data_IF_771377483606
#
_entry.id   IF_771377483606
#
_cell.length_a   1.000
_cell.length_b   1.000
_cell.length_c   1.000
_cell.angle_alpha   90.00
_cell.angle_beta   90.00
_cell.angle_gamma   90.00
#
_symmetry.space_group_name_H-M   'P 1'
#
loop_
_entity.id
_entity.type
_entity.pdbx_description
1 polymer ?
#
# COMPACT_ATOMS: atom_id res chain seq x y z
N UNK A 1 4.89 1.12 -22.90
CA UNK A 1 4.67 0.70 -22.15
C UNK A 1 4.32 1.04 -20.45
N UNK A 2 3.20 0.47 -20.38
CA UNK A 2 2.87 1.16 -19.18
C UNK A 2 3.59 0.77 -17.76
N UNK A 3 3.68 2.21 -16.86
CA UNK A 3 4.44 1.91 -16.15
C UNK A 3 4.08 2.27 -14.45
N UNK A 4 4.01 1.59 -13.72
CA UNK A 4 3.62 1.15 -12.18
C UNK A 4 4.52 1.69 -11.09
N UNK A 5 4.08 2.28 -10.57
CA UNK A 5 5.00 2.55 -9.21
C UNK A 5 4.16 1.72 -7.73
N UNK A 6 4.53 1.27 -7.39
CA UNK A 6 4.09 0.54 -5.99
C UNK A 6 5.34 0.84 -4.35
N UNK A 7 4.34 1.27 -3.90
CA UNK A 7 5.37 1.67 -2.25
C UNK A 7 5.37 0.41 -1.67
N UNK A 8 6.39 0.55 -0.99
CA UNK A 8 6.83 -0.51 0.15
C UNK A 8 6.95 -1.46 -0.76
N UNK A 9 7.58 -2.09 -2.14
CA UNK A 9 7.50 -3.21 -2.76
C UNK A 9 8.82 -3.86 -2.80
N UNK A 10 9.65 -3.81 -1.71
CA UNK A 10 10.51 -4.88 -1.67
C UNK A 10 10.39 -6.47 -0.80
N UNK A 11 9.22 -6.66 -0.20
CA UNK A 11 8.95 -7.69 0.20
C UNK A 11 7.22 -7.71 0.36
N UNK A 12 6.94 -8.96 0.94
CA UNK A 12 4.90 -9.31 0.84
C UNK A 12 4.49 -8.83 0.00
N UNK A 13 3.30 -8.80 0.40
CA UNK A 13 2.51 -7.81 -0.94
C UNK A 13 2.91 -6.88 -2.40
N UNK A 14 4.10 -6.16 -1.67
CA UNK A 14 4.14 -5.31 -2.50
C UNK A 14 5.35 -5.64 -3.55
N UNK A 15 6.44 -6.80 -3.28
CA UNK A 15 7.24 -7.49 -4.02
C UNK A 15 6.44 -8.48 -4.92
N UNK A 16 5.03 -9.14 -4.30
CA UNK A 16 4.38 -9.87 -5.17
C UNK A 16 3.63 -9.32 -6.08
N UNK A 17 2.95 -7.82 -5.87
CA UNK A 17 2.42 -7.22 -6.84
C UNK A 17 3.31 -6.68 -7.78
N UNK A 18 4.57 -6.42 -7.73
CA UNK A 18 5.78 -5.97 -8.37
C UNK A 18 5.56 -7.09 -10.14
N UNK A 19 5.43 -8.44 -9.39
CA UNK A 19 6.05 -9.82 -9.78
C UNK A 19 4.83 -9.66 -10.76
N UNK A 20 3.25 -10.03 -10.52
CA UNK A 20 2.61 -9.47 -11.14
C UNK A 20 2.24 -8.41 -12.16
N UNK A 21 2.79 -7.08 -12.34
CA UNK A 21 2.80 -6.43 -13.18
C UNK A 21 4.07 -6.77 -13.91
N UNK A 22 5.18 -7.37 -13.38
CA UNK A 22 6.00 -7.21 -14.54
C UNK A 22 5.36 -8.62 -15.60
N UNK A 23 4.68 -9.85 -15.32
CA UNK A 23 4.20 -10.72 -15.80
C UNK A 23 3.33 -10.20 -17.09
N UNK A 24 2.65 -8.78 -16.88
CA UNK A 24 1.55 -8.38 -17.37
C UNK A 24 2.45 -7.22 -18.12
N UNK A 25 3.83 -7.22 -18.31
CA UNK A 25 4.57 -6.10 -19.60
C UNK A 25 4.53 -4.39 -18.89
N UNK A 26 4.19 -4.65 -17.56
CA UNK A 26 4.71 -3.30 -17.26
C UNK A 26 6.02 -2.80 -17.16
N UNK A 27 6.49 -1.44 -17.17
CA UNK A 27 7.88 -1.40 -16.36
C UNK A 27 7.69 -1.17 -14.35
N UNK A 28 8.15 -1.33 -14.21
CA UNK A 28 7.86 -1.64 -12.85
C UNK A 28 9.00 -1.31 -11.96
N UNK A 29 8.85 0.13 -10.82
CA UNK A 29 9.11 0.94 -10.04
C UNK A 29 8.47 0.61 -8.85
N UNK A 30 9.59 0.50 -7.69
CA UNK A 30 9.21 0.15 -6.43
C UNK A 30 10.01 1.06 -5.39
N UNK A 31 9.07 1.74 -4.19
CA UNK A 31 10.08 2.21 -3.34
C UNK A 31 10.32 1.16 -2.34
N UNK A 32 11.64 1.20 -1.87
CA UNK A 32 12.18 0.79 -0.53
C UNK A 32 12.61 1.93 0.52
N UNK A 33 12.78 1.59 1.36
CA UNK A 33 13.55 2.07 3.09
C UNK A 33 14.35 1.57 3.42
N UNK A 34 13.71 0.79 4.11
CA UNK A 34 15.02 0.10 5.22
C UNK A 34 15.66 -1.09 4.57
N UNK A 35 14.54 -1.86 3.59
CA UNK A 35 15.20 -3.46 2.94
C UNK A 35 15.02 -2.96 1.48
N UNK A 36 16.23 -3.67 1.14
CA UNK A 36 16.84 -3.52 -0.61
C UNK A 36 15.83 -4.47 -1.21
N UNK A 37 15.45 -4.05 -2.44
CA UNK A 37 14.66 -5.03 -3.07
C UNK A 37 15.67 -5.61 -3.94
N UNK A 38 15.29 -7.00 -4.04
CA UNK A 38 16.42 -8.10 -5.12
C UNK A 38 15.21 -8.65 -6.25
N UNK A 39 14.63 -8.04 -6.93
CA UNK A 39 13.82 -8.30 -7.67
C UNK A 39 14.07 -7.81 -9.32
N UNK A 40 14.62 -9.29 -9.91
CA UNK A 40 14.59 -8.91 -11.23
C UNK A 40 14.05 -8.55 -11.93
N UNK A 41 14.43 -7.06 -12.91
CA UNK A 41 13.39 -6.47 -13.60
C UNK A 41 12.26 -5.20 -13.10
N UNK A 42 12.65 -5.00 -11.98
CA UNK A 42 12.19 -4.34 -11.03
C UNK A 42 13.12 -2.79 -10.97
N UNK A 43 12.97 -1.90 -10.72
CA UNK A 43 14.06 -0.56 -10.52
C UNK A 43 13.45 -0.12 -9.30
N UNK A 44 14.07 -0.15 -8.16
CA UNK A 44 14.02 -0.24 -7.09
C UNK A 44 14.70 1.07 -6.51
N UNK A 45 13.62 2.54 -5.84
CA UNK A 45 14.13 3.34 -5.68
C UNK A 45 14.10 3.92 -4.32
N UNK A 46 15.14 3.94 -3.09
CA UNK A 46 15.00 5.02 -2.00
C UNK A 46 13.74 5.90 -1.41
N UNK A 47 12.81 5.69 -0.88
CA UNK A 47 11.70 6.58 -1.14
C UNK A 47 11.55 6.51 0.86
N UNK A 48 11.53 7.40 1.53
CA UNK A 48 11.00 7.79 2.44
C UNK A 48 9.41 8.24 1.89
N UNK A 49 8.66 7.83 1.77
CA UNK A 49 6.96 8.43 1.81
C UNK A 49 6.23 9.35 2.37
N UNK A 50 7.05 8.97 3.77
CA UNK A 50 6.39 10.31 4.71
C UNK A 50 6.94 11.73 4.76
N UNK A 51 8.01 11.82 4.01
CA UNK A 51 8.79 12.99 3.32
C UNK A 51 8.29 13.49 2.31
N UNK A 52 7.47 14.94 2.19
CA UNK A 52 7.04 15.52 0.98
C UNK A 52 8.24 15.43 -0.45
N UNK A 53 9.46 16.04 0.41
CA UNK A 53 10.59 16.66 -1.26
C UNK A 53 10.94 14.66 -1.92
N UNK A 54 11.07 13.89 -0.51
CA UNK A 54 11.74 12.92 -1.02
C UNK A 54 10.33 11.98 -2.25
N UNK A 55 9.43 12.11 -1.84
CA UNK A 55 8.11 11.98 -2.96
C UNK A 55 7.98 12.79 -4.01
N UNK A 56 8.42 14.10 -3.66
CA UNK A 56 8.42 14.81 -5.02
C UNK A 56 9.92 14.39 -6.16
N UNK A 57 10.73 14.11 -5.20
CA UNK A 57 11.68 13.52 -6.32
C UNK A 57 11.90 12.13 -6.44
N UNK A 58 11.11 10.90 -6.05
CA UNK A 58 10.50 10.13 -6.22
C UNK A 58 9.42 10.05 -7.66
N UNK A 59 8.93 10.85 -8.02
CA UNK A 59 8.11 10.93 -9.49
C UNK A 59 8.41 11.39 -10.09
N UNK A 60 9.30 12.80 -10.24
CA UNK A 60 10.13 13.12 -10.91
C UNK A 60 11.61 12.14 -11.53
N UNK A 61 11.55 11.36 -11.07
CA UNK A 61 12.51 10.15 -11.19
C UNK A 61 11.86 9.70 -12.15
N UNK A 62 10.72 9.03 -12.14
CA UNK A 62 9.79 7.63 -12.28
C UNK A 62 9.19 8.33 -13.43
N UNK A 63 9.16 9.93 -13.50
CA UNK A 63 8.00 10.61 -14.51
C UNK A 63 7.02 10.06 -14.65
N UNK A 64 6.16 9.24 -15.99
CA UNK A 64 4.88 9.01 -16.44
C UNK A 64 4.34 7.53 -15.24
N UNK A 65 3.62 8.13 -14.04
CA UNK A 65 2.90 6.81 -13.84
C UNK A 65 1.75 6.46 -14.22
N UNK A 66 1.05 5.32 -14.66
CA UNK A 66 -0.06 4.82 -15.12
C UNK A 66 -0.51 4.22 -14.08
N UNK A 67 -0.43 3.75 -13.10
CA UNK A 67 -0.62 2.56 -12.30
C UNK A 67 -0.11 2.95 -10.71
N UNK A 68 -0.13 3.71 -9.66
CA UNK A 68 -0.13 3.69 -8.40
C UNK A 68 -0.86 2.76 -7.43
N UNK A 69 0.51 1.74 -6.77
CA UNK A 69 0.17 1.15 -5.52
C UNK A 69 0.08 1.36 -4.30
N UNK A 70 -0.53 2.31 -3.88
CA UNK A 70 0.17 2.50 -2.10
C UNK A 70 0.00 1.46 -1.10
N UNK A 71 1.00 0.73 -1.05
CA UNK A 71 0.98 -0.59 -0.69
C UNK A 71 2.15 -0.32 0.80
N UNK A 72 2.57 0.25 0.69
CA UNK A 72 3.81 0.94 1.99
C UNK A 72 2.75 0.63 3.29
N UNK A 73 2.94 0.17 4.34
CA UNK A 73 2.35 0.24 5.34
C UNK A 73 3.14 -0.35 7.10
N UNK A 74 2.79 0.14 8.10
CA UNK A 74 3.51 -0.71 8.97
C UNK A 74 2.01 -0.79 10.05
N UNK A 75 1.93 -1.81 10.40
CA UNK A 75 1.64 -1.90 11.80
C UNK A 75 2.08 -1.77 13.59
N UNK A 76 1.35 -1.85 14.36
CA UNK A 76 1.43 -1.53 15.55
C UNK A 76 0.83 -2.27 16.35
N UNK A 77 0.95 -3.91 17.38
CA UNK A 77 0.34 -4.18 18.26
C UNK A 77 0.30 -3.43 19.32
N UNK A 78 -0.16 -2.87 20.11
CA UNK A 78 -0.74 -2.19 21.60
C UNK A 78 -1.29 -2.22 21.47
N UNK A 79 -1.58 -2.59 23.64
CA UNK A 79 -3.19 -1.63 23.90
C UNK A 79 -2.98 0.01 23.67
N UNK A 80 -4.62 0.77 23.91
CA UNK A 80 -4.36 2.31 23.72
C UNK A 80 -3.67 2.06 24.80
N UNK A 81 -3.86 2.46 25.93
CA UNK A 81 -3.43 3.01 27.09
C UNK A 81 -1.29 2.79 27.03
N UNK A 82 -1.06 2.00 26.20
CA UNK A 82 -0.27 1.72 26.45
C UNK A 82 0.98 2.69 24.89
N UNK A 83 0.05 3.22 24.04
CA UNK A 83 0.26 3.86 22.65
C UNK A 83 0.61 5.14 22.70
N UNK A 84 2.24 5.07 22.69
CA UNK A 84 2.70 6.54 22.55
C UNK A 84 2.15 7.65 21.69
N UNK A 85 2.14 9.24 21.80
CA UNK A 85 1.83 9.69 20.93
C UNK A 85 2.79 9.47 19.45
N UNK A 86 4.07 9.25 19.80
CA UNK A 86 5.23 8.79 18.78
C UNK A 86 5.06 7.97 17.89
N UNK A 87 4.20 6.68 18.59
CA UNK A 87 3.74 5.63 17.95
C UNK A 87 2.46 6.24 16.96
N UNK A 88 2.02 6.64 17.28
CA UNK A 88 0.58 7.62 16.37
C UNK A 88 1.25 8.03 15.03
N UNK A 89 2.11 8.87 15.20
CA UNK A 89 2.57 9.66 14.36
C UNK A 89 3.13 8.94 13.54
N UNK A 90 4.27 7.51 13.80
CA UNK A 90 4.61 7.06 12.87
C UNK A 90 3.95 6.27 12.42
N UNK A 91 2.57 5.80 12.87
CA UNK A 91 2.04 5.25 11.91
C UNK A 91 1.00 5.68 11.21
N UNK A 92 0.33 6.76 11.64
CA UNK A 92 -0.20 7.66 10.79
C UNK A 92 0.58 8.27 9.16
N UNK A 93 1.86 8.24 10.03
CA UNK A 93 2.66 9.09 9.06
C UNK A 93 2.57 8.32 7.61
N UNK A 94 2.99 6.75 7.89
CA UNK A 94 3.40 6.06 6.56
C UNK A 94 1.94 5.61 6.16
N UNK A 95 1.03 5.17 7.04
CA UNK A 95 -0.28 4.42 6.57
C UNK A 95 -0.92 5.86 5.73
N UNK A 96 -1.40 6.71 6.38
CA UNK A 96 -1.99 7.95 5.74
C UNK A 96 -1.81 8.93 5.00
N UNK A 97 -0.35 9.67 5.93
CA UNK A 97 0.81 10.89 5.47
C UNK A 97 0.95 10.00 3.97
N UNK A 98 1.62 9.26 3.99
CA UNK A 98 2.54 9.02 2.98
C UNK A 98 1.67 8.67 1.95
N UNK A 99 -0.16 7.61 1.71
CA UNK A 99 -1.46 7.51 0.79
C UNK A 99 -0.98 8.80 0.63
N UNK A 100 -1.49 9.29 1.17
CA UNK A 100 -1.89 11.00 0.75
C UNK A 100 -1.35 11.91 -0.46
N UNK A 101 0.48 11.82 -0.17
CA UNK A 101 1.50 12.34 -0.83
C UNK A 101 1.67 11.68 -2.17
N UNK A 102 1.83 10.37 -1.79
CA UNK A 102 1.99 9.38 -3.25
C UNK A 102 0.67 10.09 -4.16
N UNK A 103 -0.41 9.91 -3.81
CA UNK A 103 -1.90 9.78 -4.35
C UNK A 103 -1.79 11.19 -4.87
N UNK A 104 -1.72 12.56 -4.37
CA UNK A 104 -1.45 13.48 -4.70
C UNK A 104 -0.68 13.65 -5.72
N UNK A 105 0.62 13.23 -6.03
CA UNK A 105 1.93 13.27 -6.71
C UNK A 105 1.33 12.67 -8.10
N UNK A 106 1.00 11.33 -7.68
CA UNK A 106 0.29 10.70 -9.39
C UNK A 106 -1.01 11.23 -9.99
N UNK A 107 -1.96 12.54 -8.76
CA UNK A 107 -3.59 12.58 -9.45
C UNK A 107 -3.02 13.55 -10.36
N UNK A 108 -2.06 14.39 -9.90
CA UNK A 108 -0.89 15.71 -11.20
C UNK A 108 -1.08 15.27 -12.19
N UNK A 109 -0.04 14.36 -12.10
CA UNK A 109 0.64 13.48 -13.63
C UNK A 109 -0.76 12.89 -14.57
N UNK A 110 -1.76 12.29 -13.74
CA UNK A 110 -2.90 11.88 -14.46
C UNK A 110 -3.83 12.27 -14.94
N UNK A 111 -4.10 13.39 -14.14
CA UNK A 111 -5.41 14.76 -14.80
C UNK A 111 -4.63 15.34 -15.36
N UNK A 112 -3.81 15.54 -16.19
CA UNK A 112 -2.95 16.00 -17.25
C UNK A 112 -3.18 15.11 -18.44
N UNK A 113 -3.64 13.89 -18.19
CA UNK A 113 -3.29 12.72 -19.45
C UNK A 113 -4.98 11.93 -19.26
N UNK A 114 -5.68 12.59 -18.86
CA UNK A 114 -7.23 11.99 -18.25
C UNK A 114 -7.13 10.53 -18.46
N UNK A 115 -5.75 9.99 -17.47
CA UNK A 115 -5.74 8.48 -17.66
C UNK A 115 -5.12 8.11 -16.43
N UNK A 116 -4.98 7.28 -15.79
CA UNK A 116 -4.26 6.58 -14.88
C UNK A 116 -4.93 5.81 -13.82
N UNK A 117 -4.72 5.02 -12.67
CA UNK A 117 -5.48 4.36 -11.63
C UNK A 117 -4.44 4.12 -10.75
N UNK A 118 -5.68 4.22 -9.41
CA UNK A 118 -4.97 4.08 -7.90
C UNK A 118 -5.51 3.32 -6.95
N UNK A 119 -4.48 2.11 -6.76
CA UNK A 119 -4.87 1.49 -6.28
C UNK A 119 -4.34 1.10 -4.34
N UNK A 120 -5.18 1.63 -3.17
CA UNK A 120 -4.53 1.40 -2.00
C UNK A 120 -5.20 0.54 -1.29
N UNK A 121 -3.70 -0.23 -0.83
CA UNK A 121 -3.71 -1.45 0.22
C UNK A 121 -4.20 -1.22 1.58
N UNK A 122 -5.71 -1.13 1.77
CA UNK A 122 -6.22 -1.00 3.30
C UNK A 122 -5.72 -2.57 4.08
N UNK A 123 -7.36 -2.66 4.80
CA UNK A 123 -7.08 -4.21 5.81
C UNK A 123 -8.11 -4.26 5.98
N UNK A 124 -8.42 -5.57 6.38
CA UNK A 124 -10.24 -5.99 6.96
C UNK A 124 -9.71 -4.81 7.79
N UNK A 125 -9.34 -5.26 8.66
CA UNK A 125 -9.10 -4.39 9.99
C UNK A 125 -9.45 -2.64 10.10
N UNK A 126 -9.67 -2.17 8.79
CA UNK A 126 -10.10 -1.18 8.43
C UNK A 126 -11.17 -0.82 8.53
N UNK A 127 -12.29 -2.24 8.43
CA UNK A 127 -13.54 -2.31 8.06
C UNK A 127 -14.18 -3.09 9.57
N UNK A 128 -13.35 -4.11 10.19
CA UNK A 128 -13.93 -4.36 11.25
C UNK A 128 -13.48 -3.72 12.50
N UNK A 129 -12.66 -3.31 12.99
CA UNK A 129 -11.08 -3.21 13.33
C UNK A 129 -10.54 -4.47 14.63
N UNK A 130 -9.25 -4.29 14.69
CA UNK A 130 -9.09 -5.22 15.58
C UNK A 130 -8.67 -4.56 17.17
N UNK A 131 -8.51 -6.01 18.37
CA UNK A 131 -8.38 -5.34 19.79
C UNK A 131 -6.31 -5.37 19.66
N UNK A 132 -5.75 -4.54 20.23
CA UNK A 132 -4.44 -3.94 20.01
C UNK A 132 -4.06 -3.61 19.10
N UNK A 133 -4.81 -3.32 18.26
CA UNK A 133 -4.01 -2.83 16.75
C UNK A 133 -5.04 -1.29 16.53
N UNK A 134 -5.35 -0.56 17.55
CA UNK A 134 -6.72 0.60 17.36
C UNK A 134 -6.11 1.59 16.51
N UNK A 135 -4.43 1.89 16.41
CA UNK A 135 -4.52 3.07 15.63
C UNK A 135 -4.04 2.66 14.24
N UNK A 136 -3.83 0.99 14.02
CA UNK A 136 -3.78 0.63 12.91
C UNK A 136 -4.97 0.49 12.35
N UNK A 137 -6.49 -0.37 13.19
CA UNK A 137 -7.54 0.33 12.22
C UNK A 137 -7.86 1.01 11.90
N UNK A 138 -7.74 2.34 12.75
CA UNK A 138 -7.76 3.67 12.52
C UNK A 138 -7.51 3.88 10.95
N UNK A 139 -6.17 3.94 11.07
CA UNK A 139 -5.11 4.19 9.79
C UNK A 139 -5.55 3.64 8.45
N UNK A 140 -6.10 2.39 8.54
CA UNK A 140 -6.77 1.96 7.80
C UNK A 140 -7.66 1.90 7.15
N UNK A 141 -9.22 2.73 7.83
CA UNK A 141 -10.67 2.84 8.03
C UNK A 141 -10.29 4.03 7.18
N UNK A 142 -9.30 5.28 7.32
CA UNK A 142 -8.90 6.05 6.86
C UNK A 142 -8.71 6.21 5.73
N UNK A 143 -7.80 5.17 4.97
CA UNK A 143 -7.59 4.78 3.60
C UNK A 143 -8.41 4.11 3.03
N UNK A 144 -9.94 3.74 3.69
CA UNK A 144 -11.22 3.48 3.02
C UNK A 144 -11.55 4.98 2.65
N UNK A 145 -11.91 5.36 3.79
CA UNK A 145 -12.74 7.11 3.43
C UNK A 145 -12.24 7.46 2.65
N UNK A 146 -10.16 7.60 2.38
CA UNK A 146 -9.41 8.65 1.59
C UNK A 146 -10.29 8.08 -0.06
N UNK A 147 -9.84 7.21 -0.53
CA UNK A 147 -10.47 6.47 -1.28
C UNK A 147 -11.70 6.45 -1.72
N UNK A 148 -12.75 6.20 -1.38
CA UNK A 148 -13.96 6.22 -1.98
C UNK A 148 -14.04 7.70 -2.05
N UNK A 149 -13.67 9.32 -1.36
CA UNK A 149 -13.69 10.73 -1.79
C UNK A 149 -12.52 10.37 -3.35
N UNK A 150 -11.39 10.39 -2.88
CA UNK A 150 -10.34 10.76 -4.42
C UNK A 150 -10.99 9.84 -5.38
N UNK A 151 -11.96 8.78 -5.37
CA UNK A 151 -12.53 8.47 -6.51
C UNK A 151 -13.49 8.99 -7.19
N UNK A 152 -14.16 9.46 -6.26
CA UNK A 152 -15.37 10.73 -6.76
C UNK A 152 -14.83 11.51 -7.58
N UNK A 153 -13.68 12.48 -6.51
CA UNK A 153 -13.22 13.49 -7.17
C UNK A 153 -12.27 13.25 -8.59
N UNK A 154 -11.75 12.30 -9.50
CA UNK A 154 -11.15 11.85 -10.13
C UNK A 154 -11.34 11.39 -11.20
N UNK A 155 -13.04 10.72 -10.80
CA UNK A 155 -13.74 10.07 -11.93
C UNK A 155 -14.13 10.65 -12.85
N UNK A 156 -14.46 11.67 -12.66
CA UNK A 156 -14.76 12.73 -13.97
C UNK A 156 -13.78 13.34 -15.10
N UNK A 157 -12.29 12.16 -14.56
CA UNK A 157 -11.44 12.57 -15.31
C UNK A 157 -11.02 11.19 -16.07
N UNK A 158 -11.88 10.21 -15.75
CA UNK A 158 -11.23 9.26 -16.14
C UNK A 158 -9.77 8.42 -15.64
N UNK A 159 -10.06 8.45 -13.84
CA UNK A 159 -8.98 8.11 -13.23
C UNK A 159 -9.91 7.13 -12.77
N UNK A 160 -9.55 6.27 -12.66
CA UNK A 160 -9.66 4.97 -11.23
C UNK A 160 -9.18 5.02 -9.94
N UNK A 161 -10.10 5.10 -8.61
CA UNK A 161 -9.87 4.95 -7.33
C UNK A 161 -10.06 3.61 -6.77
N UNK A 162 -9.37 2.75 -6.51
CA UNK A 162 -9.88 1.61 -5.74
C UNK A 162 -9.21 1.21 -4.34
N UNK A 163 -9.68 0.30 -4.00
CA UNK A 163 -8.66 -0.06 -2.27
C UNK A 163 -9.32 -1.48 -2.27
N UNK A 164 -7.97 -2.45 -1.93
CA UNK A 164 -7.71 -3.90 -2.03
C UNK A 164 -7.83 -3.70 0.26
N UNK A 165 -8.69 -4.24 0.53
CA UNK A 165 -8.83 -4.39 2.13
C UNK A 165 -8.59 -6.07 2.54
N UNK A 166 -7.32 -6.47 2.42
CA UNK A 166 -6.78 -7.79 2.34
C UNK A 166 -7.03 -8.38 3.89
N UNK A 167 -7.41 -9.86 4.38
CA UNK A 167 -7.38 -10.23 5.62
C UNK A 167 -6.15 -10.44 5.94
N UNK A 168 -5.60 -11.93 6.94
CA UNK A 168 -4.63 -12.41 7.55
C UNK A 168 -4.09 -13.13 6.04
N UNK A 169 -2.85 -12.28 6.21
CA UNK A 169 -1.83 -12.75 4.72
C UNK A 169 -0.57 -13.36 5.16
N UNK A 170 -0.12 -14.42 4.52
CA UNK A 170 1.52 -15.36 5.22
C UNK A 170 2.73 -14.26 4.53
N UNK A 171 2.86 -13.36 4.96
CA UNK A 171 4.07 -12.09 5.01
C UNK A 171 4.56 -12.16 6.41
N UNK A 172 5.67 -11.46 6.34
CA UNK A 172 6.66 -11.05 8.13
C UNK A 172 6.02 -9.92 8.78
N UNK A 173 5.02 -9.67 8.11
CA UNK A 173 4.62 -8.77 9.26
C UNK A 173 3.56 -10.00 10.20
N UNK A 174 3.26 -10.72 9.93
CA UNK A 174 2.08 -11.51 10.60
C UNK A 174 3.38 -13.16 11.17
N UNK A 175 4.60 -12.81 10.40
CA UNK A 175 5.50 -13.95 11.08
C UNK A 175 5.94 -13.57 12.87
N UNK A 176 5.61 -12.73 13.68
CA UNK A 176 5.00 -13.03 15.59
C UNK A 176 4.15 -14.01 15.71
N UNK A 177 3.27 -13.87 14.58
CA UNK A 177 2.05 -14.98 15.47
C UNK A 177 2.50 -16.24 15.31
N UNK A 178 1.47 -17.50 16.36
CA UNK A 178 1.29 -18.74 15.88
C UNK A 178 0.56 -18.55 14.59
N UNK A 179 0.90 -19.77 13.60
CA UNK A 179 0.25 -19.74 12.25
C UNK A 179 -1.25 -20.95 12.73
N UNK A 180 -1.10 -21.32 13.18
CA UNK A 180 -2.47 -22.22 13.67
C UNK A 180 -3.07 -21.71 14.28
N UNK A 181 -3.06 -20.31 15.12
CA UNK A 181 -4.01 -19.69 15.92
C UNK A 181 -4.47 -18.60 14.50
N UNK A 182 -3.34 -18.03 13.25
CA UNK A 182 -3.71 -17.24 12.45
C UNK A 182 -4.80 -17.95 11.71
N UNK A 183 -4.39 -18.90 11.38
CA UNK A 183 -5.42 -20.32 10.21
C UNK A 183 -6.67 -20.34 10.97
N UNK A 184 -7.10 -20.76 12.08
CA UNK A 184 -7.74 -20.72 12.60
C UNK A 184 -9.03 -19.91 12.60
N UNK A 185 -8.23 -18.84 12.58
CA UNK A 185 -9.29 -17.02 12.71
C UNK A 185 -9.63 -17.13 11.17
N UNK A 186 -9.45 -17.45 9.79
CA UNK A 186 -9.73 -17.58 8.63
C UNK A 186 -10.86 -18.28 8.20
N UNK A 187 -12.08 -17.85 7.83
CA UNK A 187 -13.18 -19.20 7.40
C UNK A 187 -12.80 -19.88 6.94
N UNK A 188 -11.47 -19.74 5.57
CA UNK A 188 -11.09 -20.84 4.63
C UNK A 188 -9.96 -21.99 4.99
N UNK A 189 -9.55 -21.71 6.56
CA UNK A 189 -8.82 -22.27 7.15
C UNK A 189 -7.48 -22.42 6.62
N UNK A 190 -6.93 -21.12 5.97
CA UNK A 190 -5.70 -20.99 5.71
C UNK A 190 -5.15 -19.34 5.56
N UNK A 191 -4.02 -19.17 5.88
CA UNK A 191 -3.86 -17.46 5.53
C UNK A 191 -4.20 -17.24 3.85
N UNK A 192 -4.46 -16.03 3.33
CA UNK A 192 -4.07 -15.70 1.79
C UNK A 192 -2.43 -15.63 1.68
N UNK A 193 -2.51 -15.39 0.61
CA UNK A 193 -1.33 -15.47 -0.23
C UNK A 193 -0.87 -13.97 -0.68
N UNK A 194 0.41 -13.63 -0.68
CA UNK A 194 0.98 -12.29 -0.78
C UNK A 194 0.62 -12.19 -2.50
N UNK A 195 0.57 -13.40 -3.56
CA UNK A 195 0.09 -13.16 -5.01
C UNK A 195 -1.59 -13.11 -4.95
N UNK A 196 -2.19 -14.19 -4.29
CA UNK A 196 -3.49 -13.43 -4.04
C UNK A 196 -3.97 -12.19 -3.95
N UNK A 197 -3.82 -11.56 -3.17
CA UNK A 197 -3.59 -9.88 -2.99
C UNK A 197 -3.22 -9.51 -4.36
N UNK A 198 -1.84 -9.52 -5.04
CA UNK A 198 -1.66 -9.00 -6.11
C UNK A 198 -2.17 -9.25 -7.40
N UNK A 199 -3.00 -10.08 -7.11
CA UNK A 199 -3.70 -10.54 -8.50
C UNK A 199 -5.36 -9.82 -8.18
N UNK A 200 -5.32 -9.39 -7.13
CA UNK A 200 -6.65 -8.23 -6.75
C UNK A 200 -6.15 -6.88 -6.86
N UNK A 201 -5.21 -6.88 -6.99
CA UNK A 201 -4.57 -5.29 -7.00
C UNK A 201 -4.32 -5.11 -8.48
N UNK A 202 -3.82 -5.93 -9.33
CA UNK A 202 -3.99 -5.98 -11.09
C UNK A 202 -5.49 -5.35 -11.43
#
# INVERSE_FOLDING_TARGET
MKQVLITGGATGIGAATAQVFLERGYRVFVTVHQTAAELPGVTAIPCDITDPAAVERLFAAVGTVDVLVNNAGISLIRQIQDTTPEDYDALMGVNCKGVFLCSRAAAVNMLRRHSGAIVNVSSMWGQVGASCETVYSMSKAGVIGFTRALAQELAPEGIAVNCVAPGIIDTRMNACFDRAELEAEVPMGRLGTPREVAEAVL
#
